data_IF_306291022114
#
_entry.id   IF_306291022114
#
_cell.length_a   1.000
_cell.length_b   1.000
_cell.length_c   1.000
_cell.angle_alpha   90.00
_cell.angle_beta   90.00
_cell.angle_gamma   90.00
#
_symmetry.space_group_name_H-M   'P 1'
#
loop_
_entity.id
_entity.type
_entity.pdbx_description
1 polymer ?
#
# COMPACT_ATOMS: atom_id res chain seq x y z
N UNK A 1 7.93 -5.69 13.38
CA UNK A 1 6.49 -5.01 13.44
C UNK A 1 5.98 -3.84 12.67
N UNK A 2 5.73 -4.09 11.59
CA UNK A 2 4.77 -3.11 10.43
C UNK A 2 3.45 -3.50 9.97
N UNK A 3 2.79 -5.10 10.65
CA UNK A 3 1.60 -5.18 10.49
C UNK A 3 0.63 -4.53 11.00
N UNK A 4 0.99 -4.20 12.55
CA UNK A 4 0.10 -3.06 12.79
C UNK A 4 0.04 -1.68 13.10
N UNK A 5 0.85 -1.29 12.36
CA UNK A 5 0.93 -0.05 11.60
C UNK A 5 0.17 0.43 10.15
N UNK A 6 -0.04 -1.02 9.24
CA UNK A 6 -0.47 -0.88 7.95
C UNK A 6 -1.99 -1.10 8.83
N UNK A 7 -2.21 -2.04 9.68
CA UNK A 7 -4.14 -2.26 10.15
C UNK A 7 -4.43 -1.35 10.31
N UNK A 8 -3.86 -0.11 11.15
CA UNK A 8 -3.96 1.38 12.04
C UNK A 8 -4.78 2.28 10.94
N UNK A 9 -3.42 2.43 9.78
CA UNK A 9 -3.43 3.06 8.51
C UNK A 9 -5.11 2.17 7.68
N UNK A 10 -5.31 1.43 7.80
CA UNK A 10 -6.45 0.64 6.67
C UNK A 10 -7.96 0.64 8.12
N UNK A 11 -7.39 0.80 8.81
CA UNK A 11 -8.93 1.56 9.76
C UNK A 11 -8.91 2.67 9.88
N UNK A 12 -8.34 3.69 9.61
CA UNK A 12 -8.28 4.81 9.15
C UNK A 12 -8.68 5.26 8.03
N UNK A 13 -8.36 4.97 7.02
CA UNK A 13 -8.53 4.86 5.58
C UNK A 13 -10.19 4.33 5.46
N UNK A 14 -10.59 3.31 6.16
CA UNK A 14 -11.82 2.86 5.98
C UNK A 14 -12.89 3.92 6.79
N UNK A 15 -12.56 4.36 7.63
CA UNK A 15 -13.66 5.98 8.53
C UNK A 15 -13.32 6.45 7.36
N UNK A 16 -12.65 6.94 6.49
CA UNK A 16 -12.67 8.13 6.15
C UNK A 16 -13.19 8.07 4.44
N UNK A 17 -13.59 6.38 4.36
CA UNK A 17 -13.79 6.03 2.99
C UNK A 17 -14.61 4.49 3.47
N UNK A 18 -16.24 5.09 4.07
CA UNK A 18 -17.12 3.66 4.40
C UNK A 18 -17.48 2.58 2.95
N UNK A 19 -17.69 3.06 1.96
CA UNK A 19 -17.66 2.47 0.86
C UNK A 19 -16.68 1.62 0.37
N UNK A 20 -15.09 1.82 0.61
CA UNK A 20 -14.34 1.10 -0.40
C UNK A 20 -14.39 -0.43 0.30
N UNK A 21 -13.61 -1.15 -0.46
CA UNK A 21 -13.54 -2.33 -0.71
C UNK A 21 -12.16 -2.77 0.16
N UNK A 22 -12.08 -3.84 0.42
CA UNK A 22 -10.43 -4.16 0.88
C UNK A 22 -9.76 -4.33 0.14
N UNK A 23 -9.91 -4.42 -1.51
CA UNK A 23 -9.13 -4.67 -2.39
C UNK A 23 -8.56 -3.07 -2.65
N UNK A 24 -9.29 -2.10 -2.74
CA UNK A 24 -9.75 -0.50 -3.00
C UNK A 24 -9.01 0.05 -1.37
N UNK A 25 -8.95 -0.19 -0.63
CA UNK A 25 -7.82 0.27 0.47
C UNK A 25 -6.13 -0.31 -0.09
N UNK A 26 -6.38 -1.62 0.02
CA UNK A 26 -5.03 -2.20 -0.61
C UNK A 26 -4.60 -1.23 -1.44
N UNK A 27 -5.18 -1.24 -2.24
CA UNK A 27 -4.52 -0.56 -3.79
C UNK A 27 -4.10 1.04 -3.64
N UNK A 28 -4.93 1.67 -3.05
CA UNK A 28 -4.59 2.99 -2.21
C UNK A 28 -3.61 2.97 -1.72
N UNK A 29 -3.10 2.40 -1.01
CA UNK A 29 -1.79 2.44 0.06
C UNK A 29 -0.66 1.57 -0.69
N UNK A 30 -0.99 1.33 -1.66
CA UNK A 30 0.36 0.34 -2.87
C UNK A 30 0.32 1.25 -3.91
N UNK A 31 -0.57 1.87 -4.15
CA UNK A 31 -0.33 2.67 -5.65
C UNK A 31 0.34 4.48 -5.33
N UNK A 32 -0.06 4.93 -4.16
CA UNK A 32 0.89 6.18 -3.08
C UNK A 32 2.22 6.03 -2.43
N UNK A 33 2.62 4.59 -2.17
CA UNK A 33 3.49 3.83 -1.57
C UNK A 33 4.71 4.73 -1.93
N UNK A 34 5.71 4.86 -2.01
CA UNK A 34 7.23 5.59 -1.78
C UNK A 34 7.94 4.58 -2.15
N UNK A 35 8.57 4.58 -3.19
CA UNK A 35 9.62 3.55 -3.65
C UNK A 35 11.41 4.12 -2.98
N UNK A 36 11.12 5.70 -2.37
CA UNK A 36 12.16 6.71 -2.25
C UNK A 36 12.44 6.86 -0.68
N UNK A 37 13.53 7.22 -0.26
CA UNK A 37 13.86 6.67 1.36
C UNK A 37 13.56 8.59 1.25
N UNK A 38 14.19 9.15 2.52
CA UNK A 38 14.41 10.61 2.94
C UNK A 38 15.30 11.29 2.39
N UNK A 39 16.39 10.61 1.84
CA UNK A 39 17.45 10.73 0.78
C UNK A 39 17.21 11.34 -0.62
N UNK A 40 15.85 10.94 -0.81
CA UNK A 40 15.45 11.04 -2.17
C UNK A 40 16.12 9.99 -3.30
N UNK A 41 16.40 8.69 -2.61
CA UNK A 41 17.43 7.44 -3.33
C UNK A 41 16.21 6.60 -2.69
N UNK A 42 17.06 5.66 -3.77
CA UNK A 42 15.80 4.29 -3.67
C UNK A 42 16.37 3.77 -2.62
N UNK A 43 14.93 3.37 -2.13
CA UNK A 43 15.30 2.82 -0.83
C UNK A 43 15.99 1.73 -0.96
N UNK A 44 16.71 1.62 0.51
CA UNK A 44 17.93 0.48 0.43
C UNK A 44 17.54 -1.13 1.19
N UNK A 45 18.20 -2.57 0.95
CA UNK A 45 18.40 -3.62 1.89
C UNK A 45 18.78 -3.85 2.37
N UNK A 46 19.35 -4.72 3.54
CA UNK A 46 19.79 -5.00 4.49
C UNK A 46 21.36 -4.78 4.06
N UNK A 47 21.77 -5.11 3.40
CA UNK A 47 23.08 -5.20 2.70
C UNK A 47 23.15 -4.02 2.00
N UNK A 48 22.53 -2.73 1.98
CA UNK A 48 22.49 -1.14 1.13
C UNK A 48 22.68 -1.27 -0.42
N UNK A 49 22.05 -2.43 -0.90
CA UNK A 49 22.23 -2.09 -2.03
C UNK A 49 20.45 -1.47 -2.38
N UNK A 50 20.11 -1.72 -3.75
CA UNK A 50 18.76 -1.15 -4.22
C UNK A 50 17.59 -2.50 -3.96
N UNK A 51 16.55 -2.10 -3.13
CA UNK A 51 15.66 -2.70 -2.78
C UNK A 51 14.98 -3.28 -3.78
N UNK A 52 14.24 -4.31 -4.17
CA UNK A 52 13.44 -4.83 -4.91
C UNK A 52 11.89 -5.06 -4.37
N UNK A 53 10.89 -5.28 -5.34
CA UNK A 53 9.79 -5.24 -5.01
C UNK A 53 9.08 -6.45 -4.04
N UNK A 54 10.16 -7.42 -4.21
CA UNK A 54 10.19 -8.83 -3.46
C UNK A 54 11.14 -8.30 -2.26
N UNK A 55 11.45 -6.73 -1.40
CA UNK A 55 11.50 -6.96 -0.25
C UNK A 55 10.85 -5.66 0.54
N UNK A 56 10.22 -4.89 -0.38
CA UNK A 56 9.33 -3.77 0.46
C UNK A 56 7.97 -3.56 -0.49
N UNK A 57 7.78 -4.57 -1.15
CA UNK A 57 6.39 -4.38 -2.25
C UNK A 57 6.52 -3.49 -3.08
N UNK A 58 5.49 -2.59 -2.76
CA UNK A 58 5.17 -1.20 -3.75
C UNK A 58 6.01 0.38 -3.26
N UNK A 59 6.63 -0.30 -1.80
CA UNK A 59 7.37 0.70 -1.31
C UNK A 59 7.08 1.12 0.48
N UNK A 60 7.22 2.18 0.71
CA UNK A 60 7.19 2.87 2.51
C UNK A 60 5.40 3.84 2.35
N UNK A 61 5.18 3.09 3.00
CA UNK A 61 3.50 3.71 3.13
C UNK A 61 3.40 4.76 3.27
N UNK A 62 2.63 5.97 2.89
CA UNK A 62 2.44 7.08 2.65
C UNK A 62 0.95 7.35 3.29
N UNK A 63 0.64 7.59 4.12
CA UNK A 63 -0.74 7.65 4.85
C UNK A 63 -1.60 9.10 4.20
N UNK A 64 -1.21 9.94 4.02
CA UNK A 64 -1.73 10.88 3.69
C UNK A 64 -1.84 11.32 2.18
N UNK A 65 -0.98 10.88 1.20
CA UNK A 65 -1.04 10.61 -0.18
C UNK A 65 -2.49 9.09 -0.26
N UNK A 66 -2.79 8.68 0.55
CA UNK A 66 -3.53 6.87 0.38
C UNK A 66 -5.05 7.27 0.41
N UNK A 67 -4.80 8.47 1.71
CA UNK A 67 -6.63 9.62 1.56
C UNK A 67 -7.13 9.29 0.33
N UNK A 68 -6.17 10.19 -0.90
CA UNK A 68 -6.81 10.22 -2.24
C UNK A 68 -5.87 9.83 -3.23
N UNK A 69 -5.98 8.54 -3.59
CA UNK A 69 -4.96 7.57 -4.12
C UNK A 69 -5.50 8.33 -6.18
N UNK A 70 -6.28 9.00 -5.91
CA UNK A 70 -6.84 9.70 -7.69
C UNK A 70 -7.37 8.05 -8.23
N UNK A 71 -6.36 6.91 -8.56
CA UNK A 71 -6.87 6.02 -9.26
C UNK A 71 -7.59 4.46 -8.22
N UNK A 72 -7.98 3.74 -8.35
CA UNK A 72 -8.00 2.44 -7.27
C UNK A 72 -8.15 1.08 -8.37
N UNK A 73 -7.60 -0.04 -7.89
CA UNK A 73 -7.76 -1.09 -8.38
C UNK A 73 -8.43 -2.23 -7.57
N UNK A 74 -9.65 -1.96 -8.07
CA UNK A 74 -10.84 -2.70 -7.44
C UNK A 74 -11.31 -3.69 -7.90
N UNK A 75 -11.11 -5.22 -6.42
CA UNK A 75 -11.55 -6.13 -6.96
C UNK A 75 -12.82 -6.81 -5.88
N UNK A 76 -13.41 -7.56 -6.13
CA UNK A 76 -14.82 -8.27 -5.60
C UNK A 76 -13.93 -9.58 -5.39
N UNK A 77 -15.16 -10.27 -4.54
CA UNK A 77 -14.59 -11.94 -3.71
C UNK A 77 -14.52 -12.97 -5.17
N UNK A 78 -15.29 -12.85 -6.11
CA UNK A 78 -15.82 -13.40 -6.80
C UNK A 78 -14.74 -13.11 -7.98
N UNK A 79 -13.39 -12.40 -8.39
CA UNK A 79 -12.94 -11.92 -9.06
C UNK A 79 -11.46 -13.11 -8.37
N UNK A 80 -11.68 -13.34 -7.35
CA UNK A 80 -10.82 -14.01 -6.32
C UNK A 80 -11.01 -15.65 -6.49
N UNK A 81 -12.45 -15.64 -6.44
CA UNK A 81 -12.72 -17.27 -7.18
C UNK A 81 -11.94 -17.58 -8.29
N UNK A 82 -12.40 -16.95 -9.74
CA UNK A 82 -12.09 -16.84 -10.59
C UNK A 82 -10.51 -17.51 -11.08
N UNK A 83 -9.70 -17.25 -10.14
CA UNK A 83 -8.59 -17.58 -9.83
C UNK A 83 -7.90 -18.86 -8.53
N UNK A 84 -8.78 -19.23 -8.54
CA UNK A 84 -8.65 -20.22 -7.46
C UNK A 84 -8.16 -21.95 -8.20
#
# INVERSE_FOLDING_TARGET
MSCPHVSGIVGLLKTLHPGWSPAAIKSAIMTTASEMDNSKGPIKDRFYENATPFAYGSGHIQPDLAIDPGLIYDLNVVDYLNLL
#
